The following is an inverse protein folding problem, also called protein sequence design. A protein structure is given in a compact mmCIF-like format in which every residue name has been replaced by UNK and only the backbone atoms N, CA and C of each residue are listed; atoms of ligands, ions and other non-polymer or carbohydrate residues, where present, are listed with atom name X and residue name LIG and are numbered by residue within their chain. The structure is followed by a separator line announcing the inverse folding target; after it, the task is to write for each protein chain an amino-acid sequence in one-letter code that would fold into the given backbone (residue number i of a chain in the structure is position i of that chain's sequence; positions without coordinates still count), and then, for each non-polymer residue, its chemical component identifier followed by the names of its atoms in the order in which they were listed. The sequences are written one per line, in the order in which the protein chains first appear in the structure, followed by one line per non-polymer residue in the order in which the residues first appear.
data_IF_642160434582
#
_entry.id   IF_642160434582
#
_cell.length_a   1.000
_cell.length_b   1.000
_cell.length_c   1.000
_cell.angle_alpha   90.00
_cell.angle_beta   90.00
_cell.angle_gamma   90.00
#
_symmetry.space_group_name_H-M   'P 1'
#
loop_
_entity.id
_entity.type
_entity.pdbx_description
1 polymer ?
#
# COMPACT_ATOMS: atom_id res chain seq x y z
N UNK A 1 40.60 -35.20 40.43
CA UNK A 1 40.47 -33.71 40.82
C UNK A 1 39.93 -32.79 40.24
N UNK A 2 38.60 -32.43 40.37
CA UNK A 2 38.03 -31.93 39.28
C UNK A 2 38.19 -29.81 39.21
N UNK A 3 38.52 -30.05 37.75
CA UNK A 3 39.02 -28.77 37.61
C UNK A 3 37.78 -27.74 37.22
N UNK A 4 37.74 -26.68 38.24
CA UNK A 4 36.82 -25.54 38.34
C UNK A 4 37.00 -24.25 37.00
N UNK A 5 35.79 -24.29 36.09
CA UNK A 5 35.80 -23.46 35.23
C UNK A 5 34.68 -22.36 35.92
N UNK A 6 35.42 -21.29 36.20
CA UNK A 6 34.67 -19.78 36.92
C UNK A 6 33.90 -19.10 35.58
N UNK A 7 32.47 -19.43 36.04
CA UNK A 7 31.29 -18.57 35.61
C UNK A 7 31.24 -17.00 35.44
N UNK A 8 31.63 -16.52 34.28
CA UNK A 8 31.41 -15.08 34.10
C UNK A 8 30.24 -14.92 34.44
N UNK A 9 29.69 -13.59 35.06
CA UNK A 9 28.26 -12.95 35.16
C UNK A 9 27.78 -12.32 34.31
N UNK A 10 26.57 -12.63 33.76
CA UNK A 10 25.91 -12.00 33.02
C UNK A 10 25.43 -10.57 33.16
N UNK A 11 26.05 -9.79 32.39
CA UNK A 11 25.37 -8.29 32.03
C UNK A 11 24.12 -8.12 31.55
N UNK A 12 23.12 -7.32 32.31
CA UNK A 12 22.02 -7.11 31.99
C UNK A 12 21.39 -6.44 30.71
N UNK A 13 20.54 -7.08 29.94
CA UNK A 13 20.09 -6.54 28.64
C UNK A 13 19.68 -5.28 29.19
N UNK A 14 19.65 -4.13 28.06
CA UNK A 14 19.21 -2.99 28.19
C UNK A 14 17.99 -3.03 27.74
N UNK A 15 16.73 -2.33 28.04
CA UNK A 15 15.47 -2.71 27.62
C UNK A 15 14.83 -2.01 26.38
N UNK A 16 14.17 -2.48 25.81
CA UNK A 16 13.91 -2.42 24.37
C UNK A 16 13.13 -1.16 23.87
N UNK A 17 14.08 -0.67 22.89
CA UNK A 17 13.65 0.67 22.06
C UNK A 17 11.95 1.06 21.96
N UNK A 18 11.27 1.66 21.41
CA UNK A 18 10.40 1.23 20.74
C UNK A 18 11.06 2.05 18.82
N UNK A 19 10.85 0.94 18.55
CA UNK A 19 11.39 0.79 16.91
C UNK A 19 10.79 1.95 15.89
N UNK A 20 11.31 2.77 15.75
CA UNK A 20 11.22 4.16 15.04
C UNK A 20 10.23 3.74 13.52
N UNK A 21 9.68 4.25 13.35
CA UNK A 21 8.98 3.44 11.42
C UNK A 21 9.71 3.26 11.14
N UNK A 22 9.75 2.42 9.84
CA UNK A 22 10.87 1.73 9.28
C UNK A 22 10.46 2.71 7.98
N UNK A 23 11.47 3.29 7.40
CA UNK A 23 11.43 3.44 5.94
C UNK A 23 10.56 3.08 4.82
N UNK A 24 9.49 3.72 4.11
CA UNK A 24 8.52 3.11 3.26
C UNK A 24 8.85 2.19 2.22
N UNK A 25 8.80 0.65 2.58
CA UNK A 25 9.22 -0.29 1.94
C UNK A 25 8.49 0.02 0.19
N UNK A 26 8.99 0.10 -0.76
CA UNK A 26 8.78 -0.21 -2.07
C UNK A 26 7.50 -0.90 -2.21
N UNK A 27 6.86 -0.87 -3.66
CA UNK A 27 5.89 -1.63 -3.83
C UNK A 27 6.12 -3.70 -3.22
N UNK A 28 5.57 -4.19 -2.60
CA UNK A 28 5.40 -5.79 -2.70
C UNK A 28 4.52 -6.39 -3.48
N UNK A 29 4.98 -7.41 -4.43
CA UNK A 29 4.37 -7.69 -5.27
C UNK A 29 3.60 -9.57 -4.63
N UNK A 30 2.51 -10.19 -5.17
CA UNK A 30 2.03 -11.46 -4.83
C UNK A 30 1.26 -11.56 -5.96
N UNK A 31 2.46 -12.76 -5.85
CA UNK A 31 1.97 -13.73 -7.29
C UNK A 31 0.94 -14.63 -7.11
N UNK A 32 0.37 -14.89 -8.31
CA UNK A 32 -0.91 -15.91 -8.47
C UNK A 32 -1.19 -16.73 -9.67
N UNK A 33 -1.45 -18.05 -9.93
CA UNK A 33 -1.36 -18.11 -11.51
C UNK A 33 -2.39 -17.54 -12.59
N UNK A 34 -3.38 -16.64 -12.28
CA UNK A 34 -3.61 -15.91 -13.57
C UNK A 34 -3.55 -14.15 -13.16
N UNK A 35 -2.97 -13.70 -11.69
CA UNK A 35 -2.99 -12.16 -11.30
C UNK A 35 -1.83 -11.98 -10.38
N UNK A 36 -1.31 -11.23 -11.13
CA UNK A 36 -0.40 -10.49 -9.97
C UNK A 36 -0.85 -8.87 -9.29
N UNK A 37 -1.13 -9.41 -7.89
CA UNK A 37 -0.77 -8.32 -7.17
C UNK A 37 -0.42 -7.05 -6.27
N UNK A 38 -0.11 -6.10 -6.83
CA UNK A 38 0.90 -5.21 -6.30
C UNK A 38 0.63 -4.51 -5.53
N UNK A 39 0.98 -4.36 -4.08
CA UNK A 39 0.77 -3.40 -2.92
C UNK A 39 1.76 -2.47 -2.33
N UNK A 40 1.52 -1.07 -2.32
CA UNK A 40 2.27 0.14 -1.88
C UNK A 40 1.64 0.53 -0.66
N UNK A 41 2.44 -0.24 0.56
CA UNK A 41 1.68 0.21 1.73
C UNK A 41 1.82 1.83 2.20
N UNK A 42 2.96 2.59 1.57
CA UNK A 42 3.04 4.11 1.66
C UNK A 42 2.10 4.61 1.19
N UNK A 43 1.15 3.99 0.07
CA UNK A 43 0.04 4.93 -0.56
C UNK A 43 -1.13 4.35 0.10
N UNK A 44 -1.39 3.58 0.80
CA UNK A 44 -2.30 2.53 1.93
C UNK A 44 -3.52 3.98 2.46
N UNK A 45 -4.69 3.87 2.10
CA UNK A 45 -5.01 4.70 3.13
C UNK A 45 -6.64 4.20 3.83
N UNK A 46 -6.04 3.53 3.94
CA UNK A 46 -6.88 2.09 4.99
C UNK A 46 -8.51 2.04 4.42
N UNK A 47 -8.75 2.35 3.06
CA UNK A 47 -10.41 2.75 3.06
C UNK A 47 -10.80 1.76 3.19
N UNK A 48 -10.48 0.14 3.45
CA UNK A 48 -10.77 -1.12 3.67
C UNK A 48 -11.73 -1.80 2.25
N UNK A 49 -11.83 -1.19 1.39
CA UNK A 49 -12.41 -1.70 0.12
C UNK A 49 -11.62 -3.43 -0.44
N UNK A 50 -10.60 -3.28 -0.60
CA UNK A 50 -9.92 -4.29 -0.66
C UNK A 50 -11.03 -5.69 0.48
N UNK A 51 -10.23 -5.40 2.18
CA UNK A 51 -10.35 -6.56 2.98
C UNK A 51 -12.13 -6.91 2.77
N UNK A 52 -12.94 -5.94 2.77
CA UNK A 52 -14.09 -5.64 2.71
C UNK A 52 -15.13 -6.12 1.90
N UNK A 53 -13.87 -6.46 0.30
CA UNK A 53 -14.48 -6.79 -0.95
C UNK A 53 -14.24 -8.09 -1.48
N UNK A 54 -12.97 -8.49 -0.94
CA UNK A 54 -12.55 -10.25 -1.24
C UNK A 54 -12.02 -10.38 -0.17
N UNK A 55 -12.46 -11.08 1.36
CA UNK A 55 -11.42 -11.57 2.47
C UNK A 55 -10.60 -12.70 2.35
N UNK A 56 -11.32 -13.40 1.43
CA UNK A 56 -10.61 -14.86 0.91
C UNK A 56 -9.47 -14.40 0.35
N UNK A 57 -9.22 -13.59 -0.51
CA UNK A 57 -7.77 -12.56 -1.09
C UNK A 57 -7.17 -11.84 -0.45
N UNK A 58 -7.95 -10.76 0.78
CA UNK A 58 -7.31 -9.90 1.36
C UNK A 58 -7.54 -10.33 2.57
N UNK A 59 -6.67 -10.68 3.73
CA UNK A 59 -6.20 -10.21 4.93
C UNK A 59 -5.42 -10.37 6.23
N UNK A 60 -6.27 -9.40 6.36
CA UNK A 60 -4.71 -8.48 7.22
C UNK A 60 -4.49 -9.31 8.56
N UNK A 61 -5.11 -9.71 8.97
CA UNK A 61 -4.52 -11.20 10.33
C UNK A 61 -3.91 -12.24 9.75
N UNK A 62 -3.75 -12.33 8.39
CA UNK A 62 -2.67 -13.74 7.71
C UNK A 62 -1.48 -12.94 7.16
N UNK A 63 -0.09 -13.75 7.01
CA UNK A 63 0.54 -13.51 6.38
C UNK A 63 0.79 -15.16 5.62
N UNK A 64 1.31 -14.86 4.30
CA UNK A 64 0.87 -13.42 3.55
C UNK A 64 -0.89 -13.50 3.58
N UNK A 65 -0.62 -11.69 3.69
CA UNK A 65 -1.59 -11.25 3.71
C UNK A 65 -2.33 -10.87 2.30
N UNK A 66 -2.07 -11.01 1.24
CA UNK A 66 -2.72 -10.96 0.16
C UNK A 66 -2.52 -12.16 -0.46
N UNK A 67 -3.40 -13.30 -0.98
CA UNK A 67 -3.26 -14.49 -1.67
C UNK A 67 -4.23 -14.45 -3.07
N UNK A 68 -3.34 -13.87 -3.98
CA UNK A 68 -4.50 -13.47 -5.19
C UNK A 68 -5.36 -14.82 -6.26
N UNK A 69 -4.66 -16.09 -5.59
CA UNK A 69 -5.14 -17.09 -5.72
C UNK A 69 -6.71 -18.16 -5.11
N UNK A 70 -7.24 -16.71 -4.42
CA UNK A 70 -8.06 -17.16 -3.35
C UNK A 70 -9.36 -16.55 -4.25
N UNK A 71 -9.56 -16.17 -5.33
CA UNK A 71 -10.55 -15.99 -6.36
C UNK A 71 -10.02 -16.09 -7.69
N UNK A 72 -10.91 -15.80 -8.32
CA UNK A 72 -11.27 -15.66 -9.78
C UNK A 72 -10.33 -14.59 -10.28
N UNK A 73 -9.30 -14.56 -11.18
CA UNK A 73 -8.46 -13.31 -11.73
C UNK A 73 -9.07 -12.03 -12.26
N UNK A 74 -10.44 -12.40 -12.13
CA UNK A 74 -11.36 -11.32 -12.72
C UNK A 74 -11.80 -10.31 -11.41
N UNK A 75 -12.84 -11.34 -10.58
CA UNK A 75 -12.60 -10.87 -9.19
C UNK A 75 -11.81 -10.07 -8.17
N UNK A 76 -10.70 -10.70 -8.77
CA UNK A 76 -9.43 -10.10 -7.60
C UNK A 76 -9.23 -8.54 -8.48
N UNK A 77 -9.15 -8.43 -9.90
CA UNK A 77 -9.10 -7.47 -10.13
C UNK A 77 -10.28 -6.27 -9.78
N UNK A 78 -11.27 -6.89 -10.06
CA UNK A 78 -12.58 -6.02 -9.78
C UNK A 78 -12.40 -5.48 -8.39
N UNK A 79 -12.04 -5.80 -7.52
CA UNK A 79 -11.83 -5.48 -6.45
C UNK A 79 -10.81 -4.61 -5.94
N UNK A 80 -9.39 -4.79 -6.63
CA UNK A 80 -8.09 -3.86 -6.65
C UNK A 80 -8.58 -2.92 -7.36
N UNK A 81 -9.25 -2.88 -8.28
CA UNK A 81 -9.63 -1.41 -8.78
C UNK A 81 -10.34 -0.36 -8.17
N UNK A 82 -11.05 -0.81 -6.60
CA UNK A 82 -12.17 -0.17 -5.96
C UNK A 82 -10.95 0.96 -4.70
N UNK A 83 -9.77 0.05 -4.79
CA UNK A 83 -8.93 0.91 -3.80
C UNK A 83 -9.15 2.31 -4.69
N UNK A 84 -8.85 3.44 -3.62
CA UNK A 84 -9.01 4.44 -4.08
C UNK A 84 -7.93 5.23 -4.15
N UNK A 85 -7.11 5.13 -3.53
CA UNK A 85 -5.35 5.52 -3.81
C UNK A 85 -4.43 4.97 -4.44
N UNK A 86 -4.80 3.69 -5.63
CA UNK A 86 -3.70 3.01 -5.93
C UNK A 86 -2.44 1.92 -5.49
N UNK A 87 -3.16 2.31 -3.64
CA UNK A 87 -2.55 1.85 -3.43
C UNK A 87 -2.31 -0.17 -3.24
N UNK A 88 -3.14 -0.52 -4.01
CA UNK A 88 -3.57 -1.79 -4.57
C UNK A 88 -3.13 -1.74 -6.40
N UNK A 89 -2.71 -2.22 -7.20
CA UNK A 89 -2.62 -2.79 -8.35
C UNK A 89 -2.41 -3.84 -9.07
N UNK A 90 -2.62 -4.17 -9.81
CA UNK A 90 -2.92 -5.82 -10.89
C UNK A 90 -2.37 -6.28 -12.47
N UNK A 91 -1.60 -7.02 -12.44
CA UNK A 91 -1.30 -7.59 -14.03
C UNK A 91 -1.78 -8.58 -13.63
N UNK A 92 -2.56 -9.04 -14.51
CA UNK A 92 -2.92 -10.33 -15.25
C UNK A 92 -1.99 -10.90 -16.01
N UNK A 93 -2.25 -12.51 -16.24
CA UNK A 93 -1.01 -13.11 -16.63
C UNK A 93 -1.25 -12.94 -17.93
N UNK A 94 -2.34 -12.66 -18.87
CA UNK A 94 -2.71 -13.12 -20.06
C UNK A 94 -3.24 -11.56 -20.51
N UNK A 95 -3.31 -10.59 -20.38
CA UNK A 95 -3.72 -9.77 -20.44
C UNK A 95 -3.24 -8.15 -20.17
N UNK A 96 -3.63 -7.04 -21.15
CA UNK A 96 -3.07 -5.67 -20.65
C UNK A 96 -2.59 -5.58 -19.30
N UNK A 97 -1.52 -4.42 -18.71
CA UNK A 97 -1.68 -3.81 -17.45
C UNK A 97 -3.64 -3.19 -17.33
N UNK A 98 -3.38 -2.71 -15.70
CA UNK A 98 -4.74 -2.04 -15.63
C UNK A 98 -4.79 -0.41 -16.14
N UNK A 99 -5.69 -0.29 -16.80
CA UNK A 99 -6.11 0.63 -17.74
C UNK A 99 -6.30 2.23 -17.21
N UNK A 100 -6.23 2.69 -16.94
CA UNK A 100 -6.56 4.44 -16.18
C UNK A 100 -8.60 4.44 -17.10
N UNK A 101 -9.01 5.30 -16.25
CA UNK A 101 -10.22 5.24 -16.86
C UNK A 101 -10.05 6.53 -17.96
N UNK A 102 -10.82 7.05 -18.99
CA UNK A 102 -11.01 7.61 -20.06
C UNK A 102 -12.67 8.49 -19.82
N UNK A 103 -12.74 9.76 -19.69
CA UNK A 103 -11.97 10.64 -19.75
C UNK A 103 -11.23 10.78 -18.12
N UNK A 104 -10.05 11.20 -18.13
CA UNK A 104 -9.47 11.65 -16.78
C UNK A 104 -10.78 12.13 -15.61
N UNK A 105 -10.73 11.83 -14.79
CA UNK A 105 -12.13 12.38 -13.78
C UNK A 105 -10.82 13.03 -12.63
N UNK A 106 -11.04 14.03 -11.71
CA UNK A 106 -10.45 14.70 -10.81
C UNK A 106 -12.02 15.06 -9.97
N UNK A 107 -11.79 14.75 -8.75
CA UNK A 107 -13.08 14.95 -7.36
C UNK A 107 -12.01 15.83 -6.77
N UNK A 108 -12.50 16.75 -5.48
CA UNK A 108 -12.65 17.36 -4.88
C UNK A 108 -13.00 17.21 -3.44
N UNK A 109 -12.50 16.21 -2.51
CA UNK A 109 -13.50 15.40 -1.64
C UNK A 109 -13.92 17.21 -0.29
N UNK A 110 -15.17 17.03 0.43
CA UNK A 110 -15.32 18.11 1.04
C UNK A 110 -14.25 18.32 2.31
N UNK A 111 -13.38 17.24 2.67
CA UNK A 111 -12.13 17.57 3.49
C UNK A 111 -10.73 17.84 2.48
N UNK A 112 -10.99 17.90 1.07
CA UNK A 112 -9.91 18.58 0.33
C UNK A 112 -9.13 17.81 -0.63
N UNK A 113 -9.07 15.91 -0.12
CA UNK A 113 -8.40 15.93 -0.83
C UNK A 113 -8.81 15.69 -2.38
N UNK A 114 -7.77 14.83 -3.06
CA UNK A 114 -8.18 15.16 -4.76
C UNK A 114 -7.90 13.87 -5.05
N UNK A 115 -9.00 13.16 -5.58
CA UNK A 115 -9.38 11.96 -5.98
C UNK A 115 -9.06 12.09 -7.59
N UNK A 116 -8.13 10.99 -8.09
CA UNK A 116 -8.11 10.88 -9.45
C UNK A 116 -8.15 9.72 -9.91
N UNK A 117 -8.65 9.59 -11.44
CA UNK A 117 -9.13 8.42 -12.02
C UNK A 117 -8.58 8.64 -13.20
N UNK A 118 -7.77 7.68 -13.88
CA UNK A 118 -7.17 8.07 -15.46
C UNK A 118 -6.11 7.43 -16.02
N UNK A 119 -5.38 8.00 -16.73
CA UNK A 119 -4.04 7.48 -17.61
C UNK A 119 -3.45 9.00 -16.74
N UNK A 120 -2.66 8.48 -15.62
CA UNK A 120 -1.97 8.96 -15.31
C UNK A 120 -0.50 9.39 -15.05
N UNK A 121 0.13 10.32 -14.74
CA UNK A 121 1.78 10.35 -14.89
C UNK A 121 1.95 11.29 -13.44
N UNK A 122 2.83 10.71 -12.64
CA UNK A 122 2.57 11.56 -11.04
C UNK A 122 3.90 11.58 -10.71
N UNK A 123 4.87 12.63 -10.66
CA UNK A 123 5.81 13.08 -10.33
C UNK A 123 6.03 13.36 -8.96
N UNK A 124 7.05 12.24 -8.28
CA UNK A 124 6.88 12.36 -6.60
C UNK A 124 8.05 13.39 -6.23
N UNK A 125 8.01 13.78 -4.94
CA UNK A 125 8.71 14.65 -4.51
C UNK A 125 10.52 13.82 -5.06
N UNK A 126 10.38 13.22 -4.72
CA UNK A 126 12.21 12.41 -5.35
C UNK A 126 12.13 13.14 -6.62
N UNK A 127 11.22 13.61 -7.40
CA UNK A 127 11.88 13.56 -8.79
C UNK A 127 11.54 12.13 -9.69
N UNK A 128 10.92 11.08 -9.08
CA UNK A 128 10.52 10.30 -9.82
C UNK A 128 9.24 10.67 -10.57
N UNK A 129 8.90 9.46 -11.94
CA UNK A 129 7.82 9.58 -12.37
C UNK A 129 7.07 8.27 -12.13
N UNK A 130 5.71 8.54 -11.98
CA UNK A 130 5.06 7.50 -11.85
C UNK A 130 3.78 7.27 -12.77
N UNK A 131 3.52 6.46 -13.26
CA UNK A 131 2.41 5.74 -13.84
C UNK A 131 1.08 5.37 -12.92
N UNK A 132 -0.04 6.07 -12.98
CA UNK A 132 -1.01 5.77 -12.42
C UNK A 132 -2.46 5.50 -12.48
N UNK A 133 -3.14 4.48 -12.67
CA UNK A 133 -4.57 4.51 -12.83
C UNK A 133 -5.12 5.24 -12.11
N UNK A 134 -4.92 5.33 -10.65
CA UNK A 134 -5.93 6.30 -9.58
C UNK A 134 -5.00 6.45 -8.67
N UNK A 135 -5.30 7.67 -7.97
CA UNK A 135 -4.45 8.50 -7.32
C UNK A 135 -5.28 9.22 -6.05
N UNK A 136 -5.05 9.51 -4.95
CA UNK A 136 -5.25 10.53 -3.76
C UNK A 136 -4.18 11.32 -3.85
N UNK A 137 -4.35 12.66 -3.74
CA UNK A 137 -3.49 13.87 -3.58
C UNK A 137 -3.77 14.45 -3.00
N UNK A 138 -2.34 14.83 -2.14
CA UNK A 138 -2.59 15.86 -0.75
C UNK A 138 -2.80 17.21 -1.87
N UNK A 139 -3.98 17.87 -0.99
CA UNK A 139 -4.33 19.74 -0.96
C UNK A 139 -3.99 20.62 -0.35
N UNK A 140 -3.59 20.02 1.07
CA UNK A 140 -3.21 20.75 2.33
C UNK A 140 -1.11 20.99 2.53
N UNK A 141 -0.58 20.40 1.70
CA UNK A 141 0.87 20.17 1.99
C UNK A 141 1.71 19.57 2.84
N UNK A 142 0.52 18.64 3.91
CA UNK A 142 1.32 18.43 5.13
C UNK A 142 1.71 17.05 4.81
N UNK A 143 1.81 16.43 3.74
CA UNK A 143 1.88 14.96 3.35
C UNK A 143 3.32 14.56 3.80
N UNK A 144 3.48 13.59 4.19
CA UNK A 144 5.08 12.73 4.01
C UNK A 144 5.29 12.50 3.09
N UNK A 145 4.22 11.99 2.26
CA UNK A 145 4.63 11.28 1.13
C UNK A 145 4.16 11.74 -0.17
N UNK A 146 4.17 13.04 -0.64
CA UNK A 146 4.08 14.18 -1.56
C UNK A 146 4.48 13.41 -3.26
N UNK A 147 3.65 13.70 -3.80
CA UNK A 147 2.79 14.17 -3.81
C UNK A 147 1.52 13.70 -3.61
N UNK A 148 1.27 11.84 -2.65
CA UNK A 148 0.59 11.42 -2.47
C UNK A 148 -0.47 11.98 -0.94
N UNK A 149 -1.72 11.82 -1.04
CA UNK A 149 -2.39 11.95 0.38
C UNK A 149 -1.78 10.76 1.22
N UNK A 150 -1.72 10.91 2.80
CA UNK A 150 -1.22 9.83 3.89
C UNK A 150 -2.04 10.57 5.08
N UNK A 151 -3.06 11.21 4.59
CA UNK A 151 -4.12 11.51 6.05
C UNK A 151 -3.29 12.74 6.71
N UNK A 152 -1.86 12.97 7.22
CA UNK A 152 -1.29 13.81 8.29
C UNK A 152 -1.83 14.98 8.59
N UNK A 153 -2.52 15.73 7.16
CA UNK A 153 -2.65 17.06 7.30
C UNK A 153 -4.35 16.98 7.34
N UNK A 154 -4.88 18.05 7.15
CA UNK A 154 -6.51 18.70 7.22
C UNK A 154 -7.50 17.96 6.23
N UNK A 155 -6.76 17.41 4.83
CA UNK A 155 -7.62 17.08 3.85
C UNK A 155 -7.43 15.72 4.25
N UNK A 156 -7.40 15.21 5.21
CA UNK A 156 -7.33 13.39 5.24
C UNK A 156 -7.35 13.12 6.67
N UNK A 157 -7.59 14.02 7.53
CA UNK A 157 -8.37 14.26 9.03
C UNK A 157 -9.74 13.98 8.92
N UNK A 158 -10.67 13.32 9.59
CA UNK A 158 -11.70 13.01 9.66
C UNK A 158 -12.24 13.29 11.43
#
# INVERSE_FOLDING_TARGET
MASMEANEPNEPEAPNEPQAPQAPQGPKAYAGAGITVTYDAGRCLHAARCVGGLPEVFDSGRRPWIRPDGAAPERVAEVVRRCPSGALQYRTAAGPAEQGDRPTSVVRSPLGQLFLRGELSVTTAAGGLRRETRAVLCACGVSGNQPYCDHSGACGKE
#
